data_IF_812041982784
#
_entry.id   IF_812041982784
#
_cell.length_a   1.000
_cell.length_b   1.000
_cell.length_c   1.000
_cell.angle_alpha   90.00
_cell.angle_beta   90.00
_cell.angle_gamma   90.00
#
_symmetry.space_group_name_H-M   'P 1'
#
loop_
_entity.id
_entity.type
_entity.pdbx_description
1 polymer ?
#
# COMPACT_ATOMS: atom_id res chain seq x y z
N UNK A 1 13.40 18.61 1.35
CA UNK A 1 13.20 18.70 2.90
C UNK A 1 12.17 19.44 3.36
N UNK A 2 11.68 20.62 2.95
CA UNK A 2 10.99 21.09 3.21
C UNK A 2 9.11 20.69 3.52
N UNK A 3 8.49 20.28 2.21
CA UNK A 3 7.69 20.01 1.98
C UNK A 3 6.77 19.00 2.45
N UNK A 4 7.94 18.10 3.31
CA UNK A 4 7.57 16.43 4.05
C UNK A 4 6.93 17.39 5.46
N UNK A 5 7.48 18.11 5.80
CA UNK A 5 7.24 18.61 7.16
C UNK A 5 5.96 18.86 7.07
N UNK A 6 5.35 20.12 5.89
CA UNK A 6 4.34 21.04 6.35
C UNK A 6 2.86 19.61 6.15
N UNK A 7 3.12 18.32 5.52
CA UNK A 7 2.30 17.09 5.22
C UNK A 7 2.04 16.60 6.22
N UNK A 8 2.77 16.14 7.29
CA UNK A 8 2.89 15.80 8.46
C UNK A 8 1.94 16.84 9.40
N UNK A 9 2.42 17.88 9.77
CA UNK A 9 1.64 18.81 10.74
C UNK A 9 0.38 18.96 10.13
N UNK A 10 -0.28 18.74 9.02
CA UNK A 10 -1.54 18.75 8.80
C UNK A 10 -2.20 17.58 9.25
N UNK A 11 -1.81 16.41 9.05
CA UNK A 11 -2.57 15.24 9.54
C UNK A 11 -2.31 14.79 11.50
N UNK A 12 -1.66 15.99 12.28
CA UNK A 12 -1.21 15.77 13.18
C UNK A 12 -2.68 16.89 13.28
N UNK A 13 -3.12 18.14 12.67
CA UNK A 13 -3.69 19.45 13.12
C UNK A 13 -5.63 18.46 13.00
N UNK A 14 -5.20 17.60 12.64
CA UNK A 14 -7.18 16.38 12.54
C UNK A 14 -7.13 15.93 13.90
N UNK A 15 -6.68 15.77 14.59
CA UNK A 15 -6.47 14.57 15.26
C UNK A 15 -7.17 15.39 16.89
N UNK A 16 -6.81 17.12 17.20
CA UNK A 16 -7.20 17.64 18.18
C UNK A 16 -8.38 18.17 18.36
N UNK A 17 -9.45 18.13 17.22
CA UNK A 17 -11.24 18.79 17.66
C UNK A 17 -12.19 17.92 18.01
N UNK A 18 -11.39 16.59 18.76
CA UNK A 18 -12.46 15.47 19.10
C UNK A 18 -12.70 15.97 20.72
N UNK A 19 -11.91 16.65 21.51
CA UNK A 19 -12.27 16.67 22.49
C UNK A 19 -12.88 18.23 23.22
N UNK A 20 -14.23 18.05 23.34
CA UNK A 20 -14.87 19.60 23.49
C UNK A 20 -16.36 18.83 23.71
N UNK A 21 -16.58 18.43 24.94
CA UNK A 21 -17.71 17.65 25.97
C UNK A 21 -18.10 18.85 26.57
N UNK A 22 -19.48 19.68 26.87
CA UNK A 22 -19.90 20.76 27.25
C UNK A 22 -19.83 20.07 29.05
N UNK A 23 -18.95 20.78 29.39
CA UNK A 23 -19.87 21.05 31.43
C UNK A 23 -20.75 21.93 31.34
N UNK A 24 -21.66 21.26 31.71
CA UNK A 24 -22.50 21.70 32.49
C UNK A 24 -22.40 21.80 34.39
N UNK A 25 -22.18 22.81 34.64
CA UNK A 25 -22.59 22.91 36.12
C UNK A 25 -24.02 23.26 36.48
N UNK A 26 -24.84 22.47 37.22
CA UNK A 26 -25.67 22.38 38.07
C UNK A 26 -25.94 22.11 39.60
N UNK A 27 -26.15 23.41 40.30
CA UNK A 27 -25.80 23.10 41.49
C UNK A 27 -28.02 23.11 42.10
N UNK A 28 -27.66 22.08 42.97
CA UNK A 28 -28.73 21.86 43.86
C UNK A 28 -30.02 20.79 43.37
N UNK A 29 -29.99 20.42 44.47
CA UNK A 29 -31.22 19.17 44.95
C UNK A 29 -32.02 18.96 44.32
N UNK A 30 -32.11 18.10 43.07
CA UNK A 30 -32.90 17.37 42.54
C UNK A 30 -32.72 16.17 42.23
N UNK A 31 -33.58 14.64 42.56
CA UNK A 31 -33.10 13.21 42.31
C UNK A 31 -32.50 13.23 41.13
N UNK A 32 -31.18 12.79 41.25
CA UNK A 32 -30.24 12.13 39.93
C UNK A 32 -30.85 11.23 39.12
N UNK A 33 -31.75 11.79 38.31
CA UNK A 33 -32.15 11.32 37.05
C UNK A 33 -30.48 10.77 36.80
N UNK A 34 -30.30 9.29 36.52
CA UNK A 34 -28.90 8.92 36.35
C UNK A 34 -29.39 9.04 34.74
N UNK A 35 -29.13 9.91 33.91
CA UNK A 35 -28.87 10.29 32.38
C UNK A 35 -28.78 8.76 32.20
N UNK A 36 -29.09 7.98 31.48
CA UNK A 36 -28.25 6.82 31.23
C UNK A 36 -27.93 7.10 29.53
N UNK A 37 -26.25 8.07 29.92
CA UNK A 37 -25.09 7.79 28.36
C UNK A 37 -25.92 6.91 27.62
N UNK A 38 -26.50 7.30 26.27
CA UNK A 38 -26.74 5.80 25.80
C UNK A 38 -25.01 4.76 25.06
N UNK A 39 -25.77 4.30 25.25
CA UNK A 39 -24.50 3.06 24.91
C UNK A 39 -23.84 3.90 23.35
N UNK A 40 -22.34 3.49 23.26
CA UNK A 40 -21.80 4.14 22.41
C UNK A 40 -21.90 3.13 21.11
N UNK A 41 -22.40 3.47 19.67
CA UNK A 41 -22.21 2.94 18.67
C UNK A 41 -21.18 1.67 18.79
N UNK A 42 -21.31 0.50 18.60
CA UNK A 42 -20.31 -0.65 18.43
C UNK A 42 -19.34 -0.18 16.50
N UNK A 43 -18.94 0.01 16.53
CA UNK A 43 -18.00 0.23 15.30
C UNK A 43 -17.57 -0.71 14.50
N UNK A 44 -16.88 -1.40 15.82
CA UNK A 44 -16.00 -2.61 15.87
C UNK A 44 -16.30 -4.08 16.27
N UNK A 45 -16.66 -4.73 15.69
CA UNK A 45 -17.45 -5.69 16.37
C UNK A 45 -16.08 -6.91 16.81
N UNK A 46 -16.40 -8.33 17.88
CA UNK A 46 -15.42 -8.99 18.59
C UNK A 46 -14.98 -10.01 17.12
N UNK A 47 -15.89 -10.32 16.36
CA UNK A 47 -15.57 -11.15 15.48
C UNK A 47 -16.34 -10.64 14.48
N UNK A 48 -15.11 -10.44 12.71
CA UNK A 48 -16.09 -9.67 12.01
C UNK A 48 -15.29 -10.42 10.90
N UNK A 49 -15.77 -10.52 9.21
CA UNK A 49 -15.02 -10.83 7.80
C UNK A 49 -15.00 -9.55 7.74
N UNK A 50 -14.19 -8.88 6.68
CA UNK A 50 -13.69 -7.56 6.33
C UNK A 50 -13.15 -8.12 5.05
N UNK A 51 -13.69 -7.26 3.90
CA UNK A 51 -13.26 -7.19 2.86
C UNK A 51 -13.16 -6.33 1.81
N UNK A 52 -11.69 -5.55 1.50
CA UNK A 52 -11.50 -4.81 1.27
C UNK A 52 -11.24 -4.73 -0.25
N UNK A 53 -11.78 -3.64 -1.00
CA UNK A 53 -10.94 -3.24 -2.05
C UNK A 53 -10.42 -1.67 -2.12
N UNK A 54 -9.28 -1.97 -2.86
CA UNK A 54 -8.50 -0.93 -2.80
C UNK A 54 -7.51 -0.63 -4.04
N UNK A 55 -6.80 0.92 -4.38
CA UNK A 55 -5.99 1.01 -5.21
C UNK A 55 -4.79 1.34 -4.64
N UNK A 56 -3.44 1.41 -5.12
CA UNK A 56 -2.20 1.23 -4.61
C UNK A 56 -1.07 2.33 -5.29
N UNK A 57 -0.49 2.82 -4.76
CA UNK A 57 0.79 3.43 -5.35
C UNK A 57 1.79 3.14 -5.13
N UNK A 58 2.75 2.67 -6.01
CA UNK A 58 4.09 1.71 -5.45
C UNK A 58 5.34 2.73 -5.89
N UNK A 59 6.65 2.77 -5.40
CA UNK A 59 7.42 4.04 -5.37
C UNK A 59 8.63 2.99 -4.70
N UNK A 60 9.80 3.24 -5.54
CA UNK A 60 11.28 2.70 -5.12
C UNK A 60 12.04 3.67 -5.19
N UNK A 61 13.66 3.00 -4.80
CA UNK A 61 14.45 4.16 -5.01
C UNK A 61 14.83 4.18 -6.27
N UNK A 62 15.60 5.24 -6.68
CA UNK A 62 16.32 5.96 -8.07
C UNK A 62 17.80 5.30 -8.47
N UNK A 63 17.86 4.21 -7.76
CA UNK A 63 19.08 3.34 -8.13
C UNK A 63 18.52 2.59 -9.26
N UNK A 64 19.59 3.27 -10.32
CA UNK A 64 19.34 2.26 -11.09
C UNK A 64 20.42 0.96 -11.82
N UNK A 65 21.17 1.57 -11.23
CA UNK A 65 22.41 0.35 -10.90
C UNK A 65 22.33 -0.96 -10.57
N UNK A 66 21.18 -0.68 -9.55
CA UNK A 66 21.03 -2.06 -9.23
C UNK A 66 19.31 -3.04 -9.76
N UNK A 67 20.40 -4.57 -9.81
CA UNK A 67 19.03 -5.41 -10.40
C UNK A 67 17.89 -5.34 -9.28
N UNK A 68 16.52 -5.10 -9.64
CA UNK A 68 15.50 -4.72 -8.70
C UNK A 68 14.31 -5.17 -9.61
N UNK A 69 13.56 -6.12 -8.14
CA UNK A 69 12.33 -6.73 -8.88
C UNK A 69 11.29 -5.95 -9.76
N UNK A 70 10.80 -4.56 -9.56
CA UNK A 70 10.50 -3.61 -9.86
C UNK A 70 11.75 -2.11 -10.75
N UNK A 71 11.67 -2.92 -12.18
CA UNK A 71 12.84 -1.61 -12.54
C UNK A 71 11.82 -0.89 -13.23
N UNK A 72 10.91 0.16 -12.57
CA UNK A 72 10.38 1.29 -12.63
C UNK A 72 10.35 2.21 -11.00
N UNK A 73 10.81 3.30 -11.18
CA UNK A 73 10.18 4.26 -10.32
C UNK A 73 9.27 4.36 -9.36
N UNK A 74 7.82 4.04 -10.10
CA UNK A 74 6.09 4.43 -9.72
C UNK A 74 5.65 2.92 -10.14
N UNK A 75 4.75 2.40 -9.77
CA UNK A 75 3.36 2.11 -10.48
C UNK A 75 2.64 1.64 -9.71
N UNK A 76 1.48 1.80 -10.64
CA UNK A 76 -0.36 1.85 -10.09
C UNK A 76 -0.95 0.60 -10.11
N UNK A 77 -1.72 0.62 -9.27
CA UNK A 77 -2.65 -0.40 -9.42
C UNK A 77 -3.66 -0.81 -8.20
N UNK A 78 -4.16 -2.11 -8.11
CA UNK A 78 -5.00 -2.17 -6.93
C UNK A 78 -5.00 -3.70 -6.40
N UNK A 79 -5.94 -3.64 -5.38
CA UNK A 79 -5.98 -5.57 -5.14
C UNK A 79 -7.34 -5.91 -3.98
N UNK A 80 -6.93 -6.65 -3.29
CA UNK A 80 -8.73 -6.89 -2.75
C UNK A 80 -7.94 -7.87 -1.42
N UNK A 81 -8.14 -7.81 -0.01
CA UNK A 81 -8.17 -8.41 1.33
C UNK A 81 -9.41 -9.27 1.70
N UNK A 82 -8.93 -10.55 2.15
CA UNK A 82 -10.29 -10.65 2.67
C UNK A 82 -9.55 -11.19 4.45
N UNK A 83 -9.93 -10.51 5.33
CA UNK A 83 -9.34 -10.54 6.93
C UNK A 83 -10.69 -11.23 7.41
N UNK A 84 -10.40 -11.84 8.51
CA UNK A 84 -11.00 -12.84 9.62
C UNK A 84 -10.66 -11.63 10.93
N UNK A 85 -11.45 -11.19 11.67
CA UNK A 85 -10.79 -10.54 12.86
C UNK A 85 -11.05 -11.75 13.98
N UNK A 86 -10.92 -12.19 14.61
CA UNK A 86 -11.42 -13.30 16.15
C UNK A 86 -11.58 -12.55 16.85
N UNK A 87 -10.55 -11.45 16.94
CA UNK A 87 -11.26 -10.37 18.49
C UNK A 87 -11.24 -8.76 17.48
N UNK A 88 -11.33 -8.26 18.47
CA UNK A 88 -11.78 -6.79 17.51
C UNK A 88 -10.24 -6.27 17.26
N UNK A 89 -9.85 -6.62 18.24
CA UNK A 89 -8.24 -6.26 18.06
C UNK A 89 -7.32 -7.21 17.13
N UNK A 90 -7.32 -8.20 16.77
CA UNK A 90 -6.43 -9.54 16.05
C UNK A 90 -7.10 -9.86 14.72
N UNK A 91 -6.41 -9.74 13.73
CA UNK A 91 -7.09 -10.50 12.44
C UNK A 91 -6.10 -11.58 11.46
N UNK A 92 -6.61 -12.34 10.79
CA UNK A 92 -5.68 -12.93 9.73
C UNK A 92 -6.37 -12.64 8.47
N UNK A 93 -5.44 -12.42 7.36
CA UNK A 93 -6.10 -12.31 6.12
C UNK A 93 -5.52 -13.22 4.96
N UNK A 94 -5.86 -13.16 3.71
CA UNK A 94 -5.52 -12.97 2.67
C UNK A 94 -5.05 -12.16 1.47
N UNK A 95 -5.03 -11.69 1.11
CA UNK A 95 -4.61 -10.35 0.07
C UNK A 95 -3.92 -10.61 -1.33
N UNK A 96 -4.73 -10.13 -2.65
CA UNK A 96 -3.71 -10.08 -3.83
C UNK A 96 -4.13 -8.58 -4.57
N UNK A 97 -2.72 -8.71 -4.93
CA UNK A 97 -3.12 -7.45 -5.46
C UNK A 97 -2.00 -7.38 -7.05
N UNK A 98 -2.57 -6.42 -7.93
CA UNK A 98 -1.57 -6.49 -9.26
C UNK A 98 -0.93 -4.79 -9.64
N UNK A 99 0.10 -4.23 -10.06
CA UNK A 99 0.10 -3.29 -10.62
C UNK A 99 0.89 -3.66 -11.93
N UNK A 100 1.13 -2.33 -12.74
CA UNK A 100 1.67 -1.99 -13.98
C UNK A 100 2.80 -1.35 -13.76
N UNK A 101 3.51 -2.01 -14.33
CA UNK A 101 4.91 -0.97 -13.83
C UNK A 101 5.23 -0.98 -15.26
N UNK A 102 5.87 0.14 -15.38
CA UNK A 102 6.51 1.02 -16.53
C UNK A 102 8.02 1.28 -16.62
N UNK A 103 8.99 0.64 -17.45
CA UNK A 103 10.30 1.17 -17.49
C UNK A 103 10.47 1.92 -18.94
N UNK A 104 11.07 2.89 -18.44
CA UNK A 104 11.40 3.73 -20.33
C UNK A 104 13.00 3.21 -19.85
N UNK A 105 13.48 3.04 -21.05
CA UNK A 105 14.49 2.39 -21.51
C UNK A 105 15.28 3.22 -22.75
N UNK A 106 16.31 3.66 -22.59
CA UNK A 106 17.25 4.53 -23.54
C UNK A 106 17.99 3.28 -24.75
N UNK A 107 17.22 3.79 -25.69
CA UNK A 107 17.92 2.49 -26.63
C UNK A 107 18.88 3.29 -27.65
N UNK A 108 18.85 4.47 -27.51
CA UNK A 108 20.44 4.96 -28.27
C UNK A 108 20.49 6.66 -28.97
N UNK A 109 20.67 6.37 -30.36
CA UNK A 109 20.34 7.65 -30.65
C UNK A 109 20.13 7.71 -32.36
N UNK A 110 18.72 8.45 -32.72
CA UNK A 110 18.18 8.23 -34.47
C UNK A 110 19.32 8.50 -35.07
N UNK A 111 18.78 8.92 -36.50
CA UNK A 111 19.77 9.01 -37.37
C UNK A 111 20.51 11.08 -37.42
N UNK A 112 19.09 11.62 -36.60
CA UNK A 112 19.54 12.69 -36.38
C UNK A 112 19.81 13.08 -34.78
N UNK A 113 20.75 12.05 -34.24
CA UNK A 113 21.36 12.80 -32.94
C UNK A 113 20.26 12.77 -31.94
N UNK A 114 18.74 12.21 -31.97
CA UNK A 114 17.96 12.52 -31.10
C UNK A 114 18.19 11.50 -30.29
N UNK A 115 17.76 11.47 -28.94
CA UNK A 115 17.70 10.29 -28.03
C UNK A 115 16.64 9.08 -28.32
N UNK A 116 16.48 8.18 -28.45
CA UNK A 116 15.27 6.85 -28.92
C UNK A 116 14.96 6.76 -27.49
N UNK A 117 13.77 6.08 -26.92
CA UNK A 117 13.26 5.74 -25.46
C UNK A 117 12.65 4.77 -26.31
N UNK A 118 12.34 3.51 -25.72
CA UNK A 118 11.27 2.64 -25.68
C UNK A 118 10.49 2.23 -24.11
N UNK A 119 9.46 2.43 -24.11
CA UNK A 119 8.51 2.08 -23.15
C UNK A 119 7.98 0.68 -22.87
N UNK A 120 8.55 0.08 -21.85
CA UNK A 120 8.28 -1.08 -21.64
C UNK A 120 7.08 -1.70 -20.62
N UNK A 121 6.13 -1.89 -20.66
CA UNK A 121 5.54 -2.03 -19.23
C UNK A 121 4.60 -3.93 -19.27
N UNK A 122 4.86 -3.88 -17.72
CA UNK A 122 4.60 -5.64 -17.48
C UNK A 122 3.82 -5.52 -15.90
N UNK A 123 2.99 -6.76 -15.96
CA UNK A 123 2.11 -6.51 -14.65
C UNK A 123 3.01 -7.25 -13.82
N UNK A 124 2.85 -6.99 -12.56
CA UNK A 124 3.12 -7.53 -11.39
C UNK A 124 2.12 -7.88 -10.70
N UNK A 125 2.13 -8.69 -10.33
CA UNK A 125 1.08 -9.57 -8.87
C UNK A 125 2.14 -9.98 -7.70
N UNK A 126 0.90 -10.05 -6.85
CA UNK A 126 1.44 -10.81 -6.20
C UNK A 126 0.41 -11.49 -4.67
N UNK A 127 0.20 -12.53 -3.68
CA UNK A 127 -0.60 -13.08 -3.15
C UNK A 127 0.04 -12.96 -1.51
N UNK A 128 -0.82 -12.99 -0.43
CA UNK A 128 0.19 -12.97 0.33
C UNK A 128 -0.85 -13.44 1.64
N UNK A 129 -0.54 -14.20 3.06
CA UNK A 129 -0.98 -14.12 4.11
C UNK A 129 -0.55 -13.13 5.31
N UNK A 130 -1.85 -12.49 5.74
CA UNK A 130 -1.68 -11.65 6.49
C UNK A 130 -2.05 -11.46 8.03
N UNK A 131 -1.33 -11.02 9.21
CA UNK A 131 -1.71 -10.36 10.45
C UNK A 131 -1.75 -9.54 10.21
N UNK A 132 -3.09 -8.69 11.46
CA UNK A 132 -3.35 -7.18 11.83
C UNK A 132 -3.62 -7.39 12.57
N UNK A 133 -2.92 -6.34 13.67
CA UNK A 133 -3.58 -5.46 14.90
C UNK A 133 -4.13 -4.29 14.93
N UNK A 134 -5.21 -4.18 15.24
CA UNK A 134 -5.74 -2.67 15.14
C UNK A 134 -6.24 -2.55 16.47
N UNK A 135 -6.49 -1.39 16.43
CA UNK A 135 -6.72 -0.62 17.62
C UNK A 135 -8.51 0.26 17.59
N UNK A 136 -9.30 -0.18 17.81
CA UNK A 136 -10.37 0.35 17.96
C UNK A 136 -10.96 1.66 19.00
N UNK A 137 -10.83 3.08 19.04
CA UNK A 137 -10.89 3.97 19.61
C UNK A 137 -12.09 3.99 20.33
N UNK A 138 -12.25 3.41 21.50
CA UNK A 138 -13.65 3.86 22.47
C UNK A 138 -15.09 4.95 21.51
N UNK A 139 -15.76 4.57 21.37
CA UNK A 139 -16.41 5.62 21.19
C UNK A 139 -16.63 6.04 19.77
N UNK A 140 -15.41 5.90 18.94
CA UNK A 140 -15.04 6.42 17.45
C UNK A 140 -15.58 5.98 16.58
N UNK A 141 -15.25 5.98 15.27
CA UNK A 141 -15.00 5.67 13.97
C UNK A 141 -13.67 5.17 13.26
N UNK A 142 -12.42 5.63 14.12
CA UNK A 142 -11.53 5.48 14.01
C UNK A 142 -10.39 4.30 14.66
N UNK A 143 -10.10 3.40 13.70
CA UNK A 143 -9.39 2.28 14.71
C UNK A 143 -7.78 2.31 13.36
N UNK A 144 -6.96 3.05 14.22
CA UNK A 144 -4.82 2.66 13.40
C UNK A 144 -5.10 1.41 14.39
N UNK A 145 -4.24 0.72 13.07
CA UNK A 145 -3.88 -0.85 12.79
C UNK A 145 -2.28 -0.64 12.18
N UNK A 146 -1.57 -1.64 12.46
CA UNK A 146 -0.53 -2.59 11.61
C UNK A 146 -0.51 -4.16 11.72
N UNK A 147 -0.19 -3.92 10.45
CA UNK A 147 -0.15 -5.40 10.12
C UNK A 147 0.92 -5.65 9.04
N UNK A 148 1.38 -6.88 8.77
CA UNK A 148 2.35 -7.88 8.84
C UNK A 148 2.40 -8.91 8.05
N UNK A 149 3.10 -9.69 6.99
CA UNK A 149 2.65 -10.91 5.85
C UNK A 149 3.57 -11.02 5.43
N UNK A 150 3.78 -12.32 4.89
CA UNK A 150 4.42 -12.56 3.93
C UNK A 150 3.46 -13.53 2.80
N UNK A 151 4.26 -13.92 1.58
CA UNK A 151 3.74 -14.55 0.18
C UNK A 151 4.86 -14.70 -0.56
N UNK A 152 4.27 -14.75 -2.11
CA UNK A 152 4.40 -14.74 -3.49
C UNK A 152 4.68 -13.61 -4.14
N UNK A 153 5.53 -13.12 -5.00
CA UNK A 153 5.27 -12.19 -5.96
C UNK A 153 5.80 -13.08 -7.54
N UNK A 154 4.89 -11.91 -8.06
CA UNK A 154 5.32 -12.44 -9.93
C UNK A 154 5.26 -11.64 -10.55
N UNK A 155 6.15 -11.91 -11.55
CA UNK A 155 5.80 -11.01 -13.21
C UNK A 155 7.04 -10.27 -12.93
N UNK A 156 7.87 -9.92 -11.75
CA UNK A 156 9.03 -8.87 -12.02
C UNK A 156 10.41 -9.94 -12.31
N UNK A 157 11.49 -9.20 -11.89
CA UNK A 157 12.58 -9.65 -12.18
C UNK A 157 13.26 -9.05 -13.13
N UNK A 158 14.87 -9.74 -13.31
CA UNK A 158 15.62 -8.87 -14.87
C UNK A 158 15.12 -9.46 -16.09
N UNK A 159 15.16 -8.77 -16.61
CA UNK A 159 15.32 -8.55 -18.44
C UNK A 159 16.72 -8.84 -18.71
N UNK A 160 17.32 -9.45 -19.51
CA UNK A 160 18.40 -9.86 -20.17
C UNK A 160 18.69 -8.83 -21.64
N UNK A 161 18.80 -7.79 -21.04
CA UNK A 161 18.80 -6.78 -22.95
C UNK A 161 20.68 -7.24 -23.02
N UNK A 162 20.38 -7.88 -24.65
CA UNK A 162 21.44 -8.07 -25.09
C UNK A 162 22.01 -7.06 -26.17
N UNK A 163 22.71 -6.43 -25.89
CA UNK A 163 23.24 -5.21 -26.97
C UNK A 163 24.46 -6.33 -27.72
N UNK A 164 24.08 -6.87 -28.78
CA UNK A 164 25.07 -7.57 -30.04
C UNK A 164 25.55 -6.15 -30.18
N UNK A 165 27.07 -6.07 -30.24
CA UNK A 165 27.75 -5.43 -30.59
C UNK A 165 28.40 -5.49 -32.18
N UNK A 166 28.03 -5.18 -33.26
CA UNK A 166 28.29 -5.98 -34.40
C UNK A 166 29.70 -5.19 -34.83
N UNK A 167 30.78 -5.91 -35.10
CA UNK A 167 31.93 -5.22 -35.58
C UNK A 167 32.25 -4.42 -36.78
N UNK A 168 32.20 -3.15 -37.00
CA UNK A 168 32.33 -2.57 -37.51
C UNK A 168 31.18 -2.03 -38.38
N UNK A 169 29.95 -1.73 -38.25
CA UNK A 169 28.60 -0.73 -37.95
C UNK A 169 28.64 0.62 -37.13
N UNK A 170 28.91 1.57 -37.50
CA UNK A 170 28.69 2.60 -36.89
C UNK A 170 26.91 2.52 -35.93
N UNK A 171 27.23 1.92 -34.05
CA UNK A 171 26.73 1.98 -33.06
C UNK A 171 25.10 1.80 -34.15
N UNK A 172 24.46 0.72 -34.46
CA UNK A 172 23.06 0.34 -34.56
C UNK A 172 23.03 -0.32 -33.45
N UNK A 173 22.37 0.13 -32.35
CA UNK A 173 21.40 -0.88 -31.81
C UNK A 173 20.20 -1.72 -31.90
N UNK A 174 20.78 -2.94 -32.34
CA UNK A 174 19.47 -3.53 -32.82
C UNK A 174 18.88 -4.23 -31.95
N UNK A 175 17.96 -3.55 -31.28
CA UNK A 175 17.12 -4.12 -29.46
C UNK A 175 16.79 -5.62 -30.27
N UNK A 176 17.18 -6.43 -29.79
CA UNK A 176 16.53 -7.90 -29.84
C UNK A 176 15.54 -7.88 -28.46
N UNK A 177 14.38 -8.44 -29.00
CA UNK A 177 13.36 -8.32 -27.62
C UNK A 177 13.84 -9.77 -27.30
N UNK A 178 14.02 -9.56 -25.81
CA UNK A 178 14.55 -10.13 -24.89
C UNK A 178 13.94 -11.48 -24.61
N UNK A 179 14.42 -12.84 -24.80
CA UNK A 179 13.78 -13.71 -25.21
C UNK A 179 13.49 -14.56 -24.10
N UNK A 180 14.07 -14.10 -22.29
CA UNK A 180 13.60 -14.26 -21.57
C UNK A 180 12.76 -13.24 -20.83
N UNK A 181 11.06 -13.77 -21.23
CA UNK A 181 10.15 -13.45 -20.74
C UNK A 181 10.19 -13.91 -19.24
N UNK A 182 11.25 -13.86 -18.47
CA UNK A 182 11.36 -14.25 -17.09
C UNK A 182 10.07 -13.21 -16.07
N UNK A 183 9.19 -14.28 -15.60
CA UNK A 183 8.27 -13.64 -14.46
C UNK A 183 9.18 -14.67 -13.59
N UNK A 184 10.14 -14.27 -12.61
CA UNK A 184 10.78 -14.63 -11.47
C UNK A 184 9.27 -14.73 -10.29
N UNK A 185 9.29 -15.86 -9.49
CA UNK A 185 7.91 -16.22 -8.75
C UNK A 185 9.29 -16.14 -7.46
N UNK A 186 9.03 -15.26 -6.43
CA UNK A 186 9.99 -15.25 -5.24
C UNK A 186 9.43 -14.69 -4.17
N UNK A 187 9.74 -14.90 -2.82
CA UNK A 187 9.34 -14.63 -1.81
C UNK A 187 9.54 -13.03 -1.40
N UNK A 188 8.18 -12.63 -0.81
CA UNK A 188 8.63 -11.31 0.21
C UNK A 188 7.89 -10.88 0.95
N UNK A 189 8.13 -10.36 1.94
CA UNK A 189 7.47 -9.78 3.62
C UNK A 189 7.38 -8.45 3.58
N UNK A 190 6.10 -8.00 4.07
CA UNK A 190 5.47 -6.69 4.05
C UNK A 190 5.03 -6.58 5.73
N UNK A 191 5.38 -5.29 5.91
CA UNK A 191 5.01 -4.74 7.23
C UNK A 191 4.32 -3.47 6.82
N UNK A 192 3.55 -3.12 7.64
CA UNK A 192 2.82 -1.77 7.03
C UNK A 192 1.93 -1.13 8.79
N UNK A 193 1.84 -0.24 8.28
CA UNK A 193 0.58 0.60 9.29
C UNK A 193 -0.58 1.40 8.94
N UNK A 194 -1.31 1.74 9.47
CA UNK A 194 -2.38 2.43 8.53
C UNK A 194 -3.84 2.85 9.60
N UNK A 195 -4.67 3.39 8.69
CA UNK A 195 -5.58 4.22 9.81
C UNK A 195 -7.53 3.78 8.97
N UNK A 196 -8.04 2.66 9.64
CA UNK A 196 -8.99 2.39 9.33
C UNK A 196 -10.70 3.81 9.66
N UNK A 197 -11.52 4.12 9.20
CA UNK A 197 -12.25 5.10 9.37
C UNK A 197 -13.88 4.60 8.85
N UNK A 198 -14.93 3.96 9.66
CA UNK A 198 -15.68 3.55 9.49
C UNK A 198 -16.50 4.38 9.57
N UNK A 199 -17.11 4.55 8.52
CA UNK A 199 -18.73 5.34 7.59
C UNK A 199 -20.11 4.98 7.92
N UNK A 200 -20.01 3.84 8.45
CA UNK A 200 -21.18 2.97 9.01
C UNK A 200 -20.88 1.81 9.58
N UNK A 201 -21.52 0.82 10.35
CA UNK A 201 -20.95 0.03 10.97
C UNK A 201 -20.70 -1.40 9.74
N UNK A 202 -21.09 -1.37 8.86
CA UNK A 202 -20.69 -2.23 7.35
C UNK A 202 -19.96 -1.74 6.39
N UNK A 203 -19.17 -0.46 6.21
CA UNK A 203 -18.57 0.04 5.33
C UNK A 203 -17.70 0.87 6.01
N UNK A 204 -16.37 0.65 6.07
CA UNK A 204 -15.11 1.68 6.12
C UNK A 204 -14.26 2.43 4.99
N UNK A 205 -13.81 3.45 5.30
CA UNK A 205 -12.16 3.34 4.32
C UNK A 205 -11.33 3.23 5.47
N UNK A 206 -9.92 2.80 4.67
CA UNK A 206 -8.71 2.71 4.91
C UNK A 206 -7.77 3.38 3.93
N UNK A 207 -6.83 3.47 5.15
CA UNK A 207 -5.65 4.08 4.35
C UNK A 207 -4.41 3.63 4.75
N UNK A 208 -3.27 3.49 4.15
CA UNK A 208 -2.25 2.66 4.92
C UNK A 208 -0.41 2.99 4.25
N UNK A 209 0.03 2.60 4.91
CA UNK A 209 1.55 2.43 4.03
C UNK A 209 2.15 1.11 4.33
N UNK A 210 2.95 1.15 3.70
CA UNK A 210 3.57 -0.41 3.93
C UNK A 210 4.80 -0.48 3.05
N UNK A 211 5.72 -0.67 3.32
CA UNK A 211 7.18 -1.42 3.33
C UNK A 211 7.54 -2.40 2.93
N UNK A 212 7.77 -3.13 2.00
CA UNK A 212 7.86 -4.74 0.96
C UNK A 212 9.45 -4.57 1.01
N UNK A 213 9.91 -6.04 1.55
CA UNK A 213 10.96 -6.30 0.60
C UNK A 213 11.04 -7.87 0.48
N UNK A 214 11.34 -7.82 -1.12
CA UNK A 214 11.64 -8.95 -2.00
C UNK A 214 13.07 -9.89 -1.83
N UNK A 215 13.41 -10.98 -1.65
CA UNK A 215 14.37 -11.50 -1.86
C UNK A 215 15.66 -11.10 -1.27
N UNK A 216 15.81 -10.10 -0.37
CA UNK A 216 16.69 -9.75 0.56
C UNK A 216 17.04 -7.96 0.78
N UNK A 217 17.45 -7.19 1.17
CA UNK A 217 17.71 -6.09 2.10
C UNK A 217 17.53 -4.44 0.80
N UNK A 218 18.13 -5.23 -0.86
CA UNK A 218 18.55 -4.15 -1.70
C UNK A 218 17.47 -4.27 -2.26
N UNK A 219 16.66 -5.50 -2.31
CA UNK A 219 15.22 -5.09 -2.98
C UNK A 219 13.87 -4.78 -2.08
N UNK A 220 13.76 -3.74 -2.35
CA UNK A 220 12.45 -2.90 -1.55
C UNK A 220 11.66 -2.23 -2.16
N UNK A 221 10.60 -2.11 -1.36
CA UNK A 221 9.48 -0.79 -2.53
C UNK A 221 8.77 -0.36 -1.44
N UNK A 222 8.17 0.86 -1.42
CA UNK A 222 7.37 1.45 -0.45
C UNK A 222 5.45 1.20 -0.93
N UNK A 223 4.73 1.00 -0.43
CA UNK A 223 2.96 1.27 -1.41
C UNK A 223 2.22 2.18 -0.31
N UNK A 224 1.55 2.90 -0.94
CA UNK A 224 0.55 3.04 -0.03
C UNK A 224 -0.52 2.96 -0.51
N UNK A 225 -1.80 2.52 -0.33
CA UNK A 225 -3.05 1.79 -0.37
C UNK A 225 -4.36 2.88 0.32
N UNK A 226 -5.28 2.94 -0.44
CA UNK A 226 -6.42 3.91 0.10
C UNK A 226 -7.68 2.57 -0.74
N UNK A 227 -8.74 2.92 0.11
CA UNK A 227 -10.06 1.78 -0.41
C UNK A 227 -10.90 1.73 0.64
N UNK A 228 -11.95 0.92 0.06
CA UNK A 228 -13.37 0.72 0.79
C UNK A 228 -13.34 -0.56 1.25
N UNK A 229 -13.60 -0.82 2.60
CA UNK A 229 -13.64 -2.04 3.27
C UNK A 229 -15.02 -2.43 3.47
N UNK A 230 -15.77 -3.47 3.24
CA UNK A 230 -16.99 -4.21 3.89
C UNK A 230 -17.22 -5.19 5.06
N UNK A 231 -17.45 -4.85 6.21
CA UNK A 231 -17.45 -5.44 7.54
C UNK A 231 -19.02 -5.89 7.35
N UNK A 232 -18.86 -7.47 7.95
CA UNK A 232 -19.96 -8.46 7.86
C UNK A 232 -20.30 -9.30 9.78
#
# INVERSE_FOLDING_TARGET
MQRLTTTICALAAMITVAYGGPTTYSSDKETKQVTQVPPCPEWYRDTEWNVSLWGTYIFTGNNWDEDRYFESDHAWGGGVDVKYFFHRYFGVGVEGWATESTRRQFDGFDFNGQPVFSEDSRVIGATKGTFTLRYPIHCSRLSPYIFGGSGAIFGGGERDSFVELIPGAKAISVGFPATHSGTDTRVFGQVGAGLEVRLTPHIGWMNDFSWNVVDGPNNNFGMVRSGVTFAF
#
